data_IF_277101976874
#
_entry.id   IF_277101976874
#
_cell.length_a   1.000
_cell.length_b   1.000
_cell.length_c   1.000
_cell.angle_alpha   90.00
_cell.angle_beta   90.00
_cell.angle_gamma   90.00
#
_symmetry.space_group_name_H-M   'P 1'
#
loop_
_entity.id
_entity.type
_entity.pdbx_description
1 polymer ?
#
# COMPACT_ATOMS: atom_id res chain seq x y z
N UNK A 1 -18.23 -5.14 6.01
CA UNK A 1 -18.72 -6.49 6.87
C UNK A 1 -17.65 -6.55 7.59
N UNK A 2 -18.05 -6.45 9.11
CA UNK A 2 -16.54 -6.80 10.13
C UNK A 2 -16.05 -8.21 10.07
N UNK A 3 -15.09 -7.65 10.64
CA UNK A 3 -14.20 -9.26 10.57
C UNK A 3 -14.51 -9.75 11.93
N UNK A 4 -15.15 -11.04 11.88
CA UNK A 4 -15.99 -12.03 12.79
C UNK A 4 -15.27 -13.39 12.67
N UNK A 5 -14.01 -13.36 12.65
CA UNK A 5 -13.67 -14.65 13.33
C UNK A 5 -12.60 -14.62 14.71
N UNK A 6 -13.24 -15.00 15.41
CA UNK A 6 -12.57 -14.81 17.03
C UNK A 6 -11.11 -15.29 16.96
N UNK A 7 -10.09 -15.09 16.23
CA UNK A 7 -8.82 -15.44 16.81
C UNK A 7 -8.36 -13.77 16.00
N UNK A 8 -7.80 -13.22 17.51
CA UNK A 8 -6.41 -11.85 16.94
C UNK A 8 -5.27 -12.47 16.78
N UNK A 9 -4.73 -12.26 15.83
CA UNK A 9 -3.18 -13.36 15.39
C UNK A 9 -2.50 -12.77 16.52
N UNK A 10 -2.38 -13.61 17.73
CA UNK A 10 -1.49 -13.64 18.77
C UNK A 10 0.26 -12.88 18.53
N UNK A 11 0.08 -13.21 17.02
CA UNK A 11 1.44 -12.83 16.81
C UNK A 11 1.45 -12.02 15.59
N UNK A 12 0.70 -11.14 14.68
CA UNK A 12 0.45 -10.37 13.70
C UNK A 12 0.57 -10.83 12.34
N UNK A 13 1.38 -10.33 11.69
CA UNK A 13 0.96 -10.32 10.45
C UNK A 13 2.78 -10.56 9.41
N UNK A 14 2.88 -11.10 8.30
CA UNK A 14 3.58 -11.01 7.40
C UNK A 14 3.31 -10.50 6.50
N UNK A 15 3.42 -9.05 6.26
CA UNK A 15 2.99 -8.34 5.14
C UNK A 15 4.79 -7.70 3.88
N UNK A 16 3.61 -7.61 2.95
CA UNK A 16 4.50 -7.20 1.63
C UNK A 16 4.28 -5.50 1.35
N UNK A 17 4.29 -4.84 1.32
CA UNK A 17 4.17 -3.10 1.48
C UNK A 17 5.04 -2.60 0.45
N UNK A 18 4.53 -2.33 -1.05
CA UNK A 18 4.76 -1.33 -2.12
C UNK A 18 3.92 -0.51 -2.50
N UNK A 19 4.93 0.52 -2.88
CA UNK A 19 4.31 1.48 -3.13
C UNK A 19 5.44 2.82 -3.06
N UNK A 20 4.62 4.08 -3.90
CA UNK A 20 5.76 5.25 -4.37
C UNK A 20 6.05 5.71 -2.32
N UNK A 21 6.96 7.20 -2.50
CA UNK A 21 7.25 7.64 -1.51
C UNK A 21 6.43 8.35 -0.39
N UNK A 22 5.34 8.76 -0.83
CA UNK A 22 4.25 8.91 -0.14
C UNK A 22 3.20 7.97 1.20
N UNK A 23 3.48 6.61 0.25
CA UNK A 23 3.34 5.72 1.31
C UNK A 23 4.09 5.20 2.11
N UNK A 24 5.42 5.30 1.87
CA UNK A 24 6.68 4.66 2.23
C UNK A 24 6.46 4.95 3.90
N UNK A 25 6.22 5.96 4.88
CA UNK A 25 6.58 6.73 5.91
C UNK A 25 5.03 6.05 6.50
N UNK A 26 3.67 5.91 5.81
CA UNK A 26 2.64 5.17 6.58
C UNK A 26 3.26 3.51 6.59
N UNK A 27 3.77 2.82 5.28
CA UNK A 27 4.34 1.90 5.31
C UNK A 27 5.06 0.99 6.52
N UNK A 28 5.67 1.73 7.12
CA UNK A 28 6.53 1.98 7.98
C UNK A 28 6.05 1.90 9.56
N UNK A 29 5.25 2.96 9.42
CA UNK A 29 4.94 3.06 10.78
C UNK A 29 3.75 1.91 11.26
N UNK A 30 2.78 1.25 10.38
CA UNK A 30 2.11 -0.05 10.34
C UNK A 30 3.11 -1.11 11.52
N UNK A 31 4.29 -1.57 10.87
CA UNK A 31 5.16 -2.47 11.97
C UNK A 31 5.26 -1.87 13.10
N UNK A 32 5.61 -0.64 13.49
CA UNK A 32 6.61 0.00 14.91
C UNK A 32 5.00 0.02 15.68
N UNK A 33 3.63 0.52 15.03
CA UNK A 33 2.34 0.36 15.77
C UNK A 33 2.13 -0.93 16.20
N UNK A 34 2.29 -2.26 15.13
CA UNK A 34 1.55 -3.11 15.15
C UNK A 34 2.34 -3.91 16.83
N UNK A 35 4.04 -3.57 16.42
CA UNK A 35 4.75 -4.30 17.55
C UNK A 35 4.81 -3.38 18.42
N UNK A 36 4.15 -1.80 18.71
CA UNK A 36 3.87 -1.40 19.87
C UNK A 36 2.82 -1.79 20.75
N UNK A 37 2.02 -2.59 19.48
CA UNK A 37 0.02 -3.05 20.19
C UNK A 37 0.67 -4.38 20.82
N UNK A 38 1.67 -5.02 20.61
CA UNK A 38 2.07 -6.23 21.20
C UNK A 38 2.14 -7.54 20.11
N UNK A 39 2.12 -7.29 19.15
CA UNK A 39 2.26 -8.25 18.03
C UNK A 39 2.89 -8.47 17.56
N UNK A 40 4.10 -9.21 18.37
CA UNK A 40 5.54 -9.65 18.28
C UNK A 40 6.15 -10.52 16.72
N UNK A 41 5.33 -11.26 16.37
CA UNK A 41 5.27 -11.61 15.26
C UNK A 41 5.02 -10.77 13.83
N UNK A 42 4.78 -10.13 14.26
CA UNK A 42 4.94 -8.93 12.91
C UNK A 42 5.89 -8.93 11.97
N UNK A 43 5.75 -8.68 10.88
CA UNK A 43 7.35 -8.72 9.68
C UNK A 43 6.50 -7.85 9.06
N UNK A 44 7.25 -6.48 8.48
CA UNK A 44 6.87 -5.69 7.11
C UNK A 44 7.85 -5.48 6.03
N UNK A 45 7.84 -6.30 5.10
CA UNK A 45 8.83 -6.09 4.01
C UNK A 45 8.45 -4.46 3.02
N UNK A 46 8.98 -3.35 3.47
CA UNK A 46 8.28 -1.79 2.28
C UNK A 46 9.36 -2.00 1.08
N UNK A 47 8.73 -1.89 0.56
CA UNK A 47 9.42 -1.46 -1.14
C UNK A 47 8.94 -0.54 -1.71
N UNK A 48 9.58 0.45 -1.75
CA UNK A 48 9.10 1.92 -2.03
C UNK A 48 10.22 2.83 -3.11
N UNK A 49 9.69 3.31 -4.04
CA UNK A 49 10.16 4.44 -4.99
C UNK A 49 9.70 5.84 -4.86
N UNK A 50 10.32 6.65 -5.60
CA UNK A 50 9.93 8.07 -5.71
C UNK A 50 8.92 8.31 -6.36
N UNK A 51 7.59 8.82 -6.70
CA UNK A 51 6.77 9.21 -7.29
C UNK A 51 6.35 7.86 -7.92
N UNK A 52 5.65 8.49 -9.38
CA UNK A 52 5.25 6.83 -10.29
C UNK A 52 6.14 6.42 -10.87
N UNK A 53 6.94 6.09 -10.19
CA UNK A 53 8.07 4.77 -10.52
C UNK A 53 7.42 3.62 -9.43
N UNK A 54 7.02 4.07 -8.01
CA UNK A 54 6.68 3.28 -7.11
C UNK A 54 4.97 3.24 -7.49
N UNK A 55 4.08 3.16 -8.94
CA UNK A 55 2.75 2.68 -8.60
C UNK A 55 3.37 0.94 -9.31
N UNK A 56 2.83 -0.02 -9.01
CA UNK A 56 2.55 -1.11 -9.23
C UNK A 56 2.95 -1.53 -10.51
N UNK A 57 2.25 -1.22 -11.41
CA UNK A 57 2.81 -1.17 -12.85
C UNK A 57 3.90 -1.30 -13.08
N UNK A 58 4.75 0.25 -12.84
CA UNK A 58 6.05 0.54 -12.75
C UNK A 58 7.18 -0.41 -12.65
N UNK A 59 6.42 -1.17 -11.46
CA UNK A 59 7.45 -1.93 -10.34
C UNK A 59 7.29 -3.77 -11.47
N UNK A 60 5.96 -3.81 -11.45
CA UNK A 60 5.88 -5.05 -12.59
C UNK A 60 6.56 -5.11 -13.99
N UNK A 61 6.47 -3.81 -14.73
CA UNK A 61 7.35 -3.40 -16.25
C UNK A 61 8.87 -3.57 -16.24
N UNK A 62 9.33 -3.29 -14.55
CA UNK A 62 10.70 -3.70 -14.39
C UNK A 62 11.26 -4.72 -14.47
N UNK A 63 11.88 -5.17 -15.83
CA UNK A 63 12.47 -6.05 -16.20
C UNK A 63 13.97 -6.84 -14.99
N UNK A 64 14.31 -5.51 -13.98
CA UNK A 64 15.22 -6.30 -13.85
C UNK A 64 16.72 -5.57 -14.45
N UNK A 65 16.92 -5.39 -15.78
CA UNK A 65 17.79 -5.18 -16.37
C UNK A 65 18.14 -3.36 -16.11
N UNK A 66 18.90 -3.51 -14.89
CA UNK A 66 19.49 -2.33 -14.66
C UNK A 66 19.49 -1.88 -13.22
N UNK A 67 20.44 -1.00 -12.44
CA UNK A 67 21.54 -0.24 -11.41
C UNK A 67 19.87 -0.36 -10.58
N UNK A 68 18.38 -0.18 -10.92
CA UNK A 68 17.28 0.15 -10.45
C UNK A 68 16.30 -0.84 -10.19
N UNK A 69 16.86 -1.96 -10.29
CA UNK A 69 16.17 -3.39 -11.08
C UNK A 69 15.53 -4.50 -9.58
N UNK A 70 16.31 -3.54 -8.13
CA UNK A 70 16.67 -4.69 -7.18
C UNK A 70 15.09 -4.31 -6.38
N UNK A 71 14.41 -3.56 -6.34
CA UNK A 71 13.14 -3.79 -5.77
C UNK A 71 12.31 -4.58 -6.78
N UNK A 72 12.13 -4.72 -8.00
CA UNK A 72 11.01 -6.11 -8.71
C UNK A 72 11.58 -7.30 -8.59
N UNK A 73 12.77 -7.92 -8.07
CA UNK A 73 13.95 -8.85 -7.82
C UNK A 73 12.92 -8.88 -5.72
N UNK A 74 13.46 -8.14 -5.36
CA UNK A 74 12.85 -8.28 -3.78
C UNK A 74 11.23 -8.49 -3.66
N UNK A 75 10.86 -7.84 -4.66
CA UNK A 75 8.90 -7.92 -4.55
C UNK A 75 8.85 -9.96 -4.79
N UNK A 76 9.45 -9.94 -6.20
CA UNK A 76 9.14 -11.63 -6.38
C UNK A 76 9.72 -12.52 -5.62
N UNK A 77 10.52 -12.09 -4.93
CA UNK A 77 11.39 -13.44 -4.15
C UNK A 77 11.12 -13.05 -2.58
N UNK A 78 10.44 -12.08 -2.27
CA UNK A 78 9.56 -12.42 -1.15
C UNK A 78 8.24 -13.10 -1.14
N UNK A 79 7.48 -12.75 -2.78
CA UNK A 79 6.36 -13.51 -2.60
C UNK A 79 6.40 -15.35 -3.06
N UNK A 80 7.87 -15.63 -3.79
CA UNK A 80 8.13 -16.91 -4.10
C UNK A 80 8.46 -17.55 -2.45
N UNK A 81 9.15 -17.22 -1.69
CA UNK A 81 9.20 -17.51 0.19
C UNK A 81 8.03 -17.76 0.18
N UNK A 82 6.90 -17.27 -0.03
CA UNK A 82 5.87 -18.01 0.51
C UNK A 82 5.37 -16.94 1.97
N UNK A 83 4.40 -17.32 2.59
CA UNK A 83 3.89 -17.16 3.90
C UNK A 83 3.29 -15.31 3.93
N UNK A 84 3.21 -14.87 3.08
CA UNK A 84 3.10 -13.15 2.73
C UNK A 84 1.34 -13.50 3.38
N UNK A 85 1.32 -12.84 4.41
CA UNK A 85 -0.20 -12.73 4.95
C UNK A 85 -0.96 -11.87 4.20
N UNK A 86 -0.41 -10.82 3.59
CA UNK A 86 -0.92 -9.14 3.13
C UNK A 86 -0.38 -8.39 2.41
N UNK A 87 -0.57 -8.73 0.96
CA UNK A 87 0.04 -7.63 -0.03
C UNK A 87 -0.93 -6.13 0.26
N UNK A 88 -0.28 -5.09 0.28
CA UNK A 88 -0.37 -3.66 0.28
C UNK A 88 0.27 -2.63 -0.92
N UNK A 89 -0.68 -2.34 -1.68
CA UNK A 89 -0.61 -1.28 -3.02
C UNK A 89 -0.96 -0.07 -2.62
N UNK A 90 -0.38 0.93 -3.24
CA UNK A 90 -1.07 1.90 -3.73
C UNK A 90 -1.46 2.37 -5.00
N UNK A 91 -2.64 2.94 -4.83
CA UNK A 91 -3.65 3.50 -6.12
C UNK A 91 -2.69 4.07 -6.89
N UNK A 92 -2.72 3.59 -8.50
CA UNK A 92 -1.83 4.28 -9.68
C UNK A 92 -2.77 5.12 -9.95
N UNK A 93 -1.92 6.39 -10.71
CA UNK A 93 -2.43 7.68 -11.38
C UNK A 93 -2.94 7.27 -12.40
N UNK A 94 -4.33 7.41 -12.86
CA UNK A 94 -4.77 7.17 -14.35
C UNK A 94 -4.08 8.57 -15.24
N UNK A 95 -3.70 9.20 -14.93
CA UNK A 95 -2.86 10.09 -15.73
C UNK A 95 -2.38 9.26 -16.90
N UNK A 96 -1.94 8.45 -17.93
CA UNK A 96 -1.18 7.48 -18.48
C UNK A 96 -1.76 6.28 -18.77
N UNK A 97 -2.55 6.19 -18.03
CA UNK A 97 -2.44 4.44 -17.23
C UNK A 97 -3.85 4.53 -18.14
N UNK A 98 -3.75 3.36 -19.73
CA UNK A 98 -5.03 3.06 -19.93
C UNK A 98 -6.29 2.15 -19.47
N UNK A 99 -5.30 1.28 -18.58
CA UNK A 99 -6.04 0.28 -17.83
C UNK A 99 -6.00 0.37 -16.50
N UNK A 100 -6.93 0.30 -15.68
CA UNK A 100 -6.93 0.92 -14.22
C UNK A 100 -6.48 -0.39 -13.43
N UNK A 101 -6.75 -1.73 -13.40
CA UNK A 101 -6.05 -2.85 -12.98
C UNK A 101 -4.90 -3.25 -13.40
N UNK A 102 -3.84 -2.69 -14.49
CA UNK A 102 -2.82 -2.83 -14.69
C UNK A 102 -1.59 -3.10 -13.62
N UNK A 103 -0.92 -3.37 -13.56
CA UNK A 103 0.29 -3.92 -12.29
C UNK A 103 -0.79 -4.72 -11.39
N UNK A 104 -1.69 -4.39 -10.64
CA UNK A 104 -2.58 -4.88 -9.74
C UNK A 104 -2.76 -6.22 -10.14
N UNK A 105 -3.21 -6.54 -11.55
CA UNK A 105 -3.67 -8.06 -11.58
C UNK A 105 -2.81 -9.02 -11.80
N UNK A 106 -1.31 -8.67 -12.23
CA UNK A 106 -0.39 -9.23 -12.63
C UNK A 106 0.14 -10.00 -10.83
N UNK A 107 0.83 -8.67 -9.85
CA UNK A 107 1.17 -8.82 -8.75
C UNK A 107 0.44 -9.83 -8.04
N UNK A 108 -1.06 -9.51 -8.16
CA UNK A 108 -2.13 -10.38 -7.87
C UNK A 108 -1.70 -11.82 -7.69
N UNK A 109 -2.24 -11.86 -9.26
CA UNK A 109 -2.06 -12.96 -9.98
C UNK A 109 -0.70 -14.27 -10.00
N UNK A 110 0.39 -13.07 -9.75
CA UNK A 110 1.56 -13.76 -8.97
C UNK A 110 1.93 -14.00 -7.77
N UNK A 111 1.42 -13.18 -6.55
CA UNK A 111 1.55 -13.67 -5.23
C UNK A 111 0.76 -14.53 -4.96
N UNK A 112 -0.33 -14.78 -5.82
CA UNK A 112 -1.27 -16.32 -5.41
C UNK A 112 -0.93 -17.55 -6.03
N UNK A 113 0.53 -17.64 -6.16
CA UNK A 113 1.18 -19.11 -6.61
C UNK A 113 1.48 -19.72 -5.66
N UNK A 114 2.05 -18.79 -4.60
CA UNK A 114 2.79 -19.16 -3.33
C UNK A 114 2.13 -18.89 -2.11
N UNK A 115 1.20 -17.85 -2.05
CA UNK A 115 0.65 -17.39 -1.15
C UNK A 115 -0.81 -16.99 -1.05
N UNK A 116 -1.75 -18.64 -1.08
CA UNK A 116 -2.76 -18.75 -1.88
C UNK A 116 -4.45 -17.82 -0.99
N UNK A 117 -3.76 -17.58 0.47
CA UNK A 117 -4.40 -17.38 1.41
C UNK A 117 -4.14 -15.65 1.56
N UNK A 118 -3.61 -14.90 0.76
CA UNK A 118 -3.19 -14.15 0.55
C UNK A 118 -4.20 -12.82 0.41
N UNK A 119 -4.30 -11.89 1.58
CA UNK A 119 -5.20 -10.65 1.85
C UNK A 119 -4.58 -9.70 0.98
N UNK A 120 -4.83 -8.92 -0.22
CA UNK A 120 -4.48 -7.49 -0.45
C UNK A 120 -5.06 -6.48 -0.17
N UNK A 121 -4.70 -4.92 0.26
CA UNK A 121 -5.26 -3.94 0.14
C UNK A 121 -4.68 -2.87 -0.51
N UNK A 122 -5.42 -1.84 -1.27
CA UNK A 122 -5.26 -1.11 -1.92
C UNK A 122 -4.65 0.73 -0.98
N UNK A 123 -3.61 1.04 -0.54
CA UNK A 123 -3.68 2.59 0.19
C UNK A 123 -4.10 3.61 -0.34
N UNK A 124 -5.17 4.16 -0.32
CA UNK A 124 -5.43 5.47 -0.26
C UNK A 124 -4.51 6.47 0.14
N UNK A 125 -3.43 7.21 -0.27
CA UNK A 125 -2.29 7.60 0.15
C UNK A 125 -2.50 9.18 0.78
N UNK A 126 -2.56 9.52 1.19
CA UNK A 126 -2.92 11.09 2.08
C UNK A 126 -2.49 12.08 1.44
N UNK A 127 -3.29 13.16 1.34
CA UNK A 127 -2.95 14.00 0.10
C UNK A 127 -1.74 15.04 0.96
N UNK A 128 -0.80 15.86 -0.31
CA UNK A 128 0.36 16.16 0.22
C UNK A 128 0.10 17.58 1.46
N UNK A 129 1.73 17.52 1.84
CA UNK A 129 1.99 18.58 2.74
C UNK A 129 1.05 18.45 3.74
N UNK A 130 1.34 17.49 4.91
CA UNK A 130 0.52 17.43 6.41
C UNK A 130 0.02 18.46 7.05
N UNK A 131 1.33 19.22 7.13
CA UNK A 131 1.12 20.26 7.79
C UNK A 131 0.25 21.50 7.48
N UNK A 132 -0.59 21.23 6.27
CA UNK A 132 -0.89 22.41 5.28
C UNK A 132 -2.29 21.89 5.36
N UNK A 133 -2.57 20.64 5.63
CA UNK A 133 -4.23 20.40 5.69
C UNK A 133 -5.11 20.93 5.93
N UNK A 134 -4.84 21.26 7.13
CA UNK A 134 -5.95 22.41 7.77
C UNK A 134 -6.30 23.59 6.98
N UNK A 135 -5.26 24.15 6.57
CA UNK A 135 -5.75 25.39 5.43
C UNK A 135 -6.00 24.68 3.83
N UNK A 136 -5.48 23.26 3.56
CA UNK A 136 -6.41 22.60 2.39
C UNK A 136 -7.55 22.82 2.39
N UNK A 137 -8.30 22.11 3.54
CA UNK A 137 -9.91 21.65 3.69
C UNK A 137 -10.44 23.40 3.89
N UNK A 138 -10.16 24.11 4.14
CA UNK A 138 -10.76 25.62 4.70
C UNK A 138 -10.67 25.95 3.18
N UNK A 139 -9.24 25.80 2.45
CA UNK A 139 -9.47 26.68 1.38
C UNK A 139 -10.70 25.40 0.18
N UNK A 140 -10.69 24.38 0.30
CA UNK A 140 -11.97 23.90 -0.77
C UNK A 140 -13.79 24.22 0.54
N UNK A 141 -13.45 24.79 1.32
CA UNK A 141 -15.04 25.02 1.78
C UNK A 141 -15.60 23.99 3.18
N UNK A 142 -14.08 23.33 4.08
CA UNK A 142 -13.97 22.49 4.72
C UNK A 142 -14.10 23.05 6.37
N UNK A 143 -14.73 22.89 7.25
CA UNK A 143 -14.11 22.88 8.47
C UNK A 143 -12.54 22.04 8.82
N UNK A 144 -12.30 21.08 8.09
CA UNK A 144 -11.21 20.13 8.52
C UNK A 144 -11.25 19.40 7.34
N UNK A 145 -9.47 18.38 7.47
CA UNK A 145 -9.73 17.69 6.51
C UNK A 145 -10.63 15.89 6.57
N UNK A 146 -11.09 15.82 7.68
CA UNK A 146 -11.62 15.18 7.99
C UNK A 146 -12.76 15.06 7.67
N UNK A 147 -13.78 16.02 7.27
CA UNK A 147 -14.53 16.70 6.22
C UNK A 147 -14.45 16.46 5.36
N UNK A 148 -13.49 17.55 4.52
CA UNK A 148 -12.91 17.47 3.03
C UNK A 148 -12.31 16.03 2.78
N UNK A 149 -12.17 14.93 2.90
CA UNK A 149 -11.86 13.82 2.66
C UNK A 149 -13.34 12.59 2.69
N UNK A 150 -13.51 12.72 3.63
CA UNK A 150 -15.21 12.22 3.68
C UNK A 150 -16.19 12.77 1.89
N UNK A 151 -15.92 14.44 1.78
CA UNK A 151 -16.83 14.39 0.84
C UNK A 151 -16.60 13.74 -0.25
N UNK A 152 -14.75 14.06 -0.33
CA UNK A 152 -14.17 13.34 -1.25
C UNK A 152 -14.18 11.87 -1.72
N UNK A 153 -14.46 11.35 -0.72
CA UNK A 153 -14.86 9.46 -0.55
C UNK A 153 -16.29 9.41 -0.73
N UNK A 154 -17.00 10.04 -0.27
CA UNK A 154 -18.34 9.57 -0.34
C UNK A 154 -19.61 10.65 -1.33
N UNK A 155 -18.97 11.44 -2.07
CA UNK A 155 -19.62 13.03 -2.97
C UNK A 155 -20.31 13.48 -2.09
N UNK A 156 -20.15 13.78 -0.65
CA UNK A 156 -21.38 14.86 0.00
C UNK A 156 -20.80 16.66 -0.73
N UNK A 157 -21.03 17.17 -1.54
CA UNK A 157 -21.35 18.66 -1.21
C UNK A 157 -22.37 19.06 -0.70
#
# INVERSE_FOLDING_TARGET
ALLQTGEQPTNGYNMLLMGNSFFGPYAREIGDLANSAGYTGHTDTVVTRGGDNGWPISFWNDDGAGEIGDEHRLIKATLDAGGVDILGMVPTNPEGIVNPTDGYSEWIHYALQNNPNIKVFISLSGPDFPSDWQQTAEAAGFNSMQAAWQAYMYGGV
#
